data_IF_263665826306
#
_entry.id   IF_263665826306
#
_cell.length_a   1.000
_cell.length_b   1.000
_cell.length_c   1.000
_cell.angle_alpha   90.00
_cell.angle_beta   90.00
_cell.angle_gamma   90.00
#
_symmetry.space_group_name_H-M   'P 1'
#
loop_
_entity.id
_entity.type
_entity.pdbx_description
1 polymer ?
#
# COMPACT_ATOMS: atom_id res chain seq x y z
N UNK A 1 8.02 -21.22 -9.03
CA UNK A 1 8.71 -20.02 -9.12
C UNK A 1 10.00 -20.16 -7.74
N UNK A 2 11.27 -20.03 -7.99
CA UNK A 2 11.78 -20.23 -6.64
C UNK A 2 11.98 -18.93 -6.01
N UNK A 3 11.53 -18.02 -6.20
CA UNK A 3 11.99 -16.89 -5.30
C UNK A 3 10.28 -16.34 -4.48
N UNK A 4 9.08 -17.43 -5.21
CA UNK A 4 8.06 -17.05 -4.15
C UNK A 4 8.35 -18.47 -3.08
N UNK A 5 8.66 -19.12 -3.76
CA UNK A 5 9.40 -19.70 -2.02
C UNK A 5 10.33 -19.63 -1.13
N UNK A 6 11.20 -18.95 -1.75
CA UNK A 6 12.14 -17.78 -1.32
C UNK A 6 11.70 -16.76 -0.03
N UNK A 7 10.55 -16.35 -0.81
CA UNK A 7 9.71 -15.04 -0.01
C UNK A 7 8.80 -15.54 0.97
N UNK A 8 8.01 -17.05 0.48
CA UNK A 8 7.51 -17.99 1.16
C UNK A 8 8.22 -18.29 2.45
N UNK A 9 9.67 -18.63 2.38
CA UNK A 9 10.40 -19.87 3.37
C UNK A 9 11.21 -18.31 3.91
N UNK A 10 11.29 -17.20 3.48
CA UNK A 10 11.19 -15.58 4.43
C UNK A 10 9.98 -15.40 5.28
N UNK A 11 9.22 -15.73 4.72
CA UNK A 11 7.92 -14.94 5.80
C UNK A 11 7.71 -16.44 6.31
N UNK A 12 7.72 -17.69 5.79
CA UNK A 12 8.14 -18.92 6.62
C UNK A 12 9.31 -18.85 7.60
N UNK A 13 10.21 -18.79 7.33
CA UNK A 13 11.19 -18.32 8.46
C UNK A 13 11.01 -17.44 9.59
N UNK A 14 10.47 -16.02 9.33
CA UNK A 14 10.27 -14.83 9.65
C UNK A 14 8.38 -15.35 10.86
N UNK A 15 8.12 -16.13 10.02
CA UNK A 15 6.39 -16.45 10.69
C UNK A 15 7.18 -17.62 11.56
N UNK A 16 7.72 -18.62 11.44
CA UNK A 16 8.01 -19.70 12.29
C UNK A 16 8.47 -19.41 13.48
N UNK A 17 9.05 -18.63 14.03
CA UNK A 17 8.90 -18.20 15.45
C UNK A 17 8.03 -17.35 15.75
N UNK A 18 7.37 -16.47 14.66
CA UNK A 18 6.51 -16.33 15.26
C UNK A 18 5.06 -17.03 16.01
N UNK A 19 5.16 -18.71 14.98
CA UNK A 19 4.16 -19.37 15.56
C UNK A 19 4.35 -19.95 16.78
N UNK A 20 5.48 -19.99 17.42
CA UNK A 20 5.55 -20.51 18.62
C UNK A 20 4.92 -19.48 19.50
N UNK A 21 4.25 -18.40 19.15
CA UNK A 21 3.26 -17.47 20.30
C UNK A 21 2.00 -17.50 19.55
N UNK A 22 1.51 -17.14 18.33
CA UNK A 22 0.09 -16.56 17.75
C UNK A 22 0.27 -17.81 17.00
N UNK A 23 -0.63 -18.97 16.83
CA UNK A 23 -1.57 -19.57 16.09
C UNK A 23 -1.70 -18.63 14.81
N UNK A 24 -1.93 -18.99 13.92
CA UNK A 24 -1.87 -18.30 12.31
C UNK A 24 -3.44 -17.83 12.29
N UNK A 25 -4.10 -18.86 12.74
CA UNK A 25 -5.69 -18.70 12.75
C UNK A 25 -5.90 -17.76 14.06
N UNK A 26 -5.37 -17.00 14.99
CA UNK A 26 -5.44 -16.45 16.34
C UNK A 26 -5.73 -15.04 15.74
N UNK A 27 -5.25 -14.84 14.67
CA UNK A 27 -4.44 -13.59 14.42
C UNK A 27 -5.69 -12.97 13.49
N UNK A 28 -6.42 -14.36 12.38
CA UNK A 28 -7.02 -13.99 11.57
C UNK A 28 -8.58 -13.94 12.33
N UNK A 29 -8.88 -15.26 13.16
CA UNK A 29 -10.33 -15.02 14.17
C UNK A 29 -10.21 -13.61 14.92
N UNK A 30 -9.31 -13.32 15.37
CA UNK A 30 -9.73 -12.76 16.77
C UNK A 30 -9.29 -11.40 16.62
N UNK A 31 -8.66 -10.98 15.73
CA UNK A 31 -7.96 -9.25 15.13
C UNK A 31 -6.90 -9.05 16.00
N UNK A 32 -6.08 -10.00 17.08
CA UNK A 32 -5.40 -9.77 18.06
C UNK A 32 -4.32 -9.34 17.46
N UNK A 33 -3.86 -8.27 17.45
CA UNK A 33 -2.29 -7.68 16.98
C UNK A 33 -1.78 -7.53 18.23
N UNK A 34 -1.79 -7.45 19.64
CA UNK A 34 -1.73 -6.70 20.89
C UNK A 34 -0.44 -8.12 21.07
N UNK A 35 -0.15 -9.32 20.66
CA UNK A 35 1.02 -10.24 21.24
C UNK A 35 1.99 -9.72 19.74
N UNK A 36 2.12 -9.15 19.14
CA UNK A 36 3.31 -8.79 18.04
C UNK A 36 4.08 -7.83 18.75
N UNK A 37 5.49 -8.36 19.26
CA UNK A 37 6.39 -6.95 19.42
C UNK A 37 7.74 -7.13 18.57
N UNK A 38 8.33 -5.92 18.72
CA UNK A 38 9.27 -5.33 18.00
C UNK A 38 10.18 -6.61 18.34
N UNK A 39 10.32 -7.06 19.36
CA UNK A 39 12.09 -8.52 19.36
C UNK A 39 11.38 -9.41 18.13
N UNK A 40 10.11 -9.60 18.11
CA UNK A 40 9.68 -10.69 16.88
C UNK A 40 10.03 -10.66 15.98
N UNK A 41 10.64 -9.51 15.34
CA UNK A 41 10.87 -8.76 14.09
C UNK A 41 11.91 -8.68 14.38
N UNK A 42 13.25 -8.69 15.52
CA UNK A 42 14.09 -8.21 15.49
C UNK A 42 15.02 -6.78 15.31
N UNK A 43 15.84 -6.37 15.88
CA UNK A 43 16.09 -5.08 16.17
C UNK A 43 16.42 -4.46 14.92
N UNK A 44 16.95 -5.01 14.17
CA UNK A 44 17.59 -4.06 12.91
C UNK A 44 16.28 -3.50 11.84
N UNK A 45 15.47 -4.69 12.04
CA UNK A 45 14.14 -4.54 11.12
C UNK A 45 13.66 -3.41 12.24
N UNK A 46 13.44 -3.57 13.23
CA UNK A 46 12.25 -2.71 13.99
C UNK A 46 12.79 -1.39 13.89
N UNK A 47 14.06 -1.02 13.97
CA UNK A 47 14.45 -0.03 13.86
C UNK A 47 14.35 1.09 12.27
N UNK A 48 14.39 0.15 11.36
CA UNK A 48 14.78 0.83 10.18
C UNK A 48 12.91 0.87 9.47
N UNK A 49 12.01 -0.15 10.37
CA UNK A 49 10.40 0.38 9.95
C UNK A 49 10.17 1.58 10.80
N UNK A 50 10.63 1.94 11.98
CA UNK A 50 10.55 2.74 12.99
C UNK A 50 11.25 4.35 12.12
N UNK A 51 12.47 4.19 11.92
CA UNK A 51 12.80 5.45 11.10
C UNK A 51 12.02 5.30 9.57
N UNK A 52 11.26 4.66 8.74
CA UNK A 52 10.63 4.57 7.68
C UNK A 52 8.75 5.59 7.89
N UNK A 53 8.69 4.80 9.28
CA UNK A 53 7.23 5.59 9.79
C UNK A 53 7.41 7.02 9.99
N UNK A 54 8.64 7.10 10.88
CA UNK A 54 9.21 8.51 11.30
C UNK A 54 9.35 9.46 10.38
N UNK A 55 10.03 9.38 9.48
CA UNK A 55 10.35 10.36 7.89
C UNK A 55 9.17 10.73 6.92
N UNK A 56 8.44 9.40 7.31
CA UNK A 56 6.94 9.67 6.29
C UNK A 56 5.87 10.29 7.28
N UNK A 57 5.56 10.01 8.11
CA UNK A 57 5.19 11.29 9.87
C UNK A 57 5.72 12.40 8.96
N UNK A 58 6.98 12.88 9.24
CA UNK A 58 7.94 14.03 9.22
C UNK A 58 7.35 14.77 7.94
N UNK A 59 7.30 13.67 6.83
CA UNK A 59 6.73 14.45 5.36
C UNK A 59 5.08 15.12 5.63
N UNK A 60 4.91 14.46 6.43
CA UNK A 60 3.04 14.45 5.79
C UNK A 60 2.84 15.69 6.99
N UNK A 61 3.21 15.61 8.18
CA UNK A 61 3.44 16.99 8.84
C UNK A 61 3.79 18.35 8.06
N UNK A 62 5.11 18.01 7.36
CA UNK A 62 5.08 19.69 6.74
C UNK A 62 4.26 19.50 5.68
N UNK A 63 3.86 18.53 4.86
CA UNK A 63 2.69 19.05 3.93
C UNK A 63 1.46 19.66 5.43
N UNK A 64 0.83 19.16 5.73
CA UNK A 64 0.15 19.53 6.82
C UNK A 64 -0.17 21.37 6.73
N UNK A 65 1.95 21.38 7.82
CA UNK A 65 1.58 22.84 7.65
C UNK A 65 1.91 24.03 6.99
N UNK A 66 2.05 23.41 5.59
CA UNK A 66 2.23 24.00 4.48
C UNK A 66 1.03 24.03 3.74
N UNK A 67 0.07 23.18 3.80
CA UNK A 67 -1.51 23.06 3.12
C UNK A 67 -2.40 23.86 3.37
N UNK A 68 -2.41 24.70 2.00
CA UNK A 68 -3.00 26.26 1.91
C UNK A 68 -3.83 25.90 0.40
N UNK A 69 -5.31 25.71 0.92
CA UNK A 69 -6.14 24.65 -0.23
C UNK A 69 -6.61 26.16 -1.08
N UNK A 70 -6.90 27.09 -0.26
CA UNK A 70 -7.21 28.39 -1.50
C UNK A 70 -6.16 28.82 -2.04
N UNK A 71 -4.70 28.98 -1.89
CA UNK A 71 -3.75 29.76 -2.56
C UNK A 71 -3.05 28.59 -3.34
N UNK A 72 -2.35 27.73 -3.11
CA UNK A 72 -0.98 27.03 -3.82
C UNK A 72 -1.47 25.99 -4.09
N UNK A 73 -1.63 25.21 -3.08
CA UNK A 73 -1.96 23.64 -3.21
C UNK A 73 -3.61 23.60 -3.59
N UNK A 74 -3.94 23.41 -4.61
CA UNK A 74 -5.53 23.46 -5.19
C UNK A 74 -6.02 22.28 -5.29
N UNK A 75 -5.53 21.21 -5.16
CA UNK A 75 -5.91 19.91 -4.98
C UNK A 75 -6.97 19.40 -3.35
N UNK A 76 -7.32 18.36 -3.80
CA UNK A 76 -7.92 17.51 -2.35
C UNK A 76 -6.67 16.93 -1.62
N UNK A 77 -6.34 16.89 -0.58
CA UNK A 77 -5.05 16.29 0.09
C UNK A 77 -5.79 14.90 1.08
N UNK A 78 -5.44 14.26 0.80
CA UNK A 78 -5.43 12.83 1.87
C UNK A 78 -4.04 12.41 2.71
N UNK A 79 -4.45 13.06 3.61
CA UNK A 79 -2.61 12.54 4.72
C UNK A 79 -2.81 11.00 5.08
N UNK A 80 -1.40 10.80 5.07
CA UNK A 80 -1.32 9.27 5.60
C UNK A 80 -0.87 8.84 7.04
N UNK A 81 -1.04 10.47 8.05
CA UNK A 81 -0.42 9.95 9.38
C UNK A 81 -1.73 9.29 10.00
N UNK A 82 -1.25 8.57 10.64
CA UNK A 82 -1.61 7.43 11.28
C UNK A 82 -1.35 6.09 10.58
N UNK A 83 -1.10 5.98 8.90
CA UNK A 83 -0.87 5.25 8.30
C UNK A 83 0.12 4.56 8.07
N UNK A 84 1.32 4.78 8.34
CA UNK A 84 2.80 4.97 8.11
C UNK A 84 3.20 3.91 7.89
N UNK A 85 2.54 2.58 8.86
CA UNK A 85 3.21 0.77 8.85
C UNK A 85 3.03 0.22 7.93
N UNK A 86 1.97 0.57 6.89
CA UNK A 86 1.88 -0.73 5.89
C UNK A 86 3.35 0.00 4.48
N UNK A 87 3.16 1.57 4.73
CA UNK A 87 4.13 2.16 3.12
C UNK A 87 5.67 1.93 4.10
N UNK A 88 5.80 1.97 5.00
CA UNK A 88 6.78 1.89 6.19
C UNK A 88 7.66 0.02 5.36
N UNK A 89 6.53 -0.89 5.76
CA UNK A 89 6.74 -2.21 5.75
C UNK A 89 7.55 -2.24 3.90
N UNK A 90 6.31 -1.37 3.50
CA UNK A 90 6.60 -1.93 1.88
C UNK A 90 7.64 -1.32 1.06
N UNK A 91 8.34 0.06 1.64
CA UNK A 91 9.56 0.49 1.34
C UNK A 91 11.00 -0.56 1.83
N UNK A 92 10.65 -1.45 2.85
CA UNK A 92 12.12 -2.31 3.00
C UNK A 92 11.57 -3.33 2.03
N UNK A 93 10.66 -3.72 1.37
CA UNK A 93 10.17 -5.15 0.67
C UNK A 93 10.20 -5.22 -0.62
N UNK A 94 9.77 -4.04 -1.02
CA UNK A 94 9.62 -3.87 -2.52
C UNK A 94 11.20 -3.13 -3.42
N UNK A 95 11.17 -4.02 -4.26
CA UNK A 95 12.24 -3.97 -5.13
C UNK A 95 12.53 -3.21 -6.12
N UNK A 96 12.93 -2.78 -7.30
CA UNK A 96 12.79 -1.44 -8.37
C UNK A 96 12.09 -2.43 -9.20
N UNK A 97 12.09 -3.64 -9.81
CA UNK A 97 11.39 -4.19 -10.61
C UNK A 97 9.82 -4.32 -10.36
N UNK A 98 9.83 -4.37 -9.10
CA UNK A 98 7.78 -4.40 -8.55
C UNK A 98 7.42 -3.26 -9.38
N UNK A 99 6.01 -3.33 -9.21
CA UNK A 99 5.19 -2.24 -9.29
C UNK A 99 3.71 -1.97 -7.97
N UNK A 100 4.01 -1.00 -8.06
CA UNK A 100 2.65 -0.60 -6.81
C UNK A 100 1.97 0.57 -7.53
N UNK A 101 0.98 -0.38 -6.81
CA UNK A 101 -0.48 0.63 -7.42
C UNK A 101 -1.09 1.07 -6.11
N UNK A 102 -1.42 2.13 -6.19
CA UNK A 102 -2.22 2.64 -4.75
C UNK A 102 -3.74 3.46 -4.99
N UNK A 103 -4.43 3.32 -4.16
CA UNK A 103 -5.74 4.40 -3.55
C UNK A 103 -5.39 6.02 -3.88
N UNK A 104 -6.62 6.33 -3.50
CA UNK A 104 -6.66 8.36 -3.49
C UNK A 104 -5.36 8.57 -2.34
N UNK A 105 -4.94 7.77 -1.37
CA UNK A 105 -4.18 7.93 -0.21
C UNK A 105 -2.46 7.68 -0.51
N UNK A 106 -1.92 8.38 -1.86
CA UNK A 106 -0.73 7.96 -2.39
C UNK A 106 0.44 8.41 -1.88
N UNK A 107 0.73 9.22 -0.87
CA UNK A 107 1.64 9.97 -0.22
C UNK A 107 2.59 8.75 0.06
N UNK A 108 2.06 7.64 1.12
CA UNK A 108 3.02 6.84 2.03
C UNK A 108 3.54 5.87 1.06
N UNK A 109 2.70 5.51 -0.11
CA UNK A 109 3.12 4.82 -1.67
C UNK A 109 3.92 5.01 -2.54
N UNK A 110 3.97 6.52 -2.55
CA UNK A 110 5.05 6.96 -3.23
C UNK A 110 6.00 6.92 -2.71
N UNK A 111 5.96 7.04 -1.11
CA UNK A 111 7.23 7.39 -0.20
C UNK A 111 7.90 5.98 -0.33
N UNK A 112 7.14 4.88 -0.43
CA UNK A 112 7.25 2.89 -0.03
C UNK A 112 8.22 3.20 -0.94
N UNK A 113 7.91 3.66 -2.71
CA UNK A 113 8.31 3.08 -3.83
C UNK A 113 9.85 4.10 -3.93
N UNK A 114 10.55 4.77 -2.98
CA UNK A 114 11.45 5.63 -2.83
C UNK A 114 11.48 7.04 -4.06
N UNK A 115 10.09 7.04 -4.80
CA UNK A 115 10.18 8.23 -5.69
C UNK A 115 10.56 9.34 -5.25
N UNK A 116 10.63 10.62 -5.87
CA UNK A 116 11.72 11.31 -5.56
C UNK A 116 10.60 12.50 -4.59
N UNK A 117 11.05 13.09 -3.56
CA UNK A 117 9.93 13.64 -2.15
C UNK A 117 9.90 15.43 -2.83
N UNK A 118 11.37 15.87 -3.95
CA UNK A 118 10.83 16.99 -4.41
C UNK A 118 9.80 17.12 -5.24
N UNK A 119 9.76 16.11 -6.20
CA UNK A 119 9.02 16.08 -7.20
C UNK A 119 7.09 16.15 -6.83
N UNK A 120 6.96 15.29 -5.49
CA UNK A 120 5.65 14.93 -4.72
C UNK A 120 4.95 16.43 -4.65
N UNK A 121 6.25 16.87 -3.87
CA UNK A 121 5.61 18.51 -3.36
C UNK A 121 5.57 19.26 -4.20
N UNK A 122 6.33 19.19 -5.43
CA UNK A 122 6.13 20.14 -6.61
C UNK A 122 5.06 19.68 -7.56
N UNK A 123 4.50 18.82 -7.26
CA UNK A 123 3.22 18.07 -7.87
C UNK A 123 1.92 18.54 -6.76
N UNK A 124 2.02 18.48 -5.70
CA UNK A 124 1.16 18.91 -5.06
C UNK A 124 0.97 20.16 -5.06
N UNK A 125 2.21 21.21 -5.27
CA UNK A 125 2.09 22.78 -5.51
C UNK A 125 1.64 23.45 -7.11
N UNK A 126 1.31 22.11 -8.17
CA UNK A 126 0.53 22.26 -9.38
C UNK A 126 1.89 22.74 -10.08
N UNK A 127 2.82 22.59 -9.97
CA UNK A 127 4.37 22.71 -10.72
C UNK A 127 4.66 22.16 -11.44
N UNK A 128 5.23 22.64 -12.79
CA UNK A 128 5.53 21.80 -13.91
C UNK A 128 7.21 20.49 -13.52
N UNK A 129 7.55 20.93 -12.36
CA UNK A 129 8.30 20.10 -11.93
C UNK A 129 7.77 18.96 -11.41
N UNK A 130 6.69 18.88 -11.14
CA UNK A 130 6.16 17.65 -10.37
C UNK A 130 5.91 16.13 -10.82
N UNK A 131 6.01 15.15 -10.11
CA UNK A 131 6.35 13.81 -11.21
C UNK A 131 4.87 13.56 -12.01
N UNK A 132 3.88 14.53 -12.07
CA UNK A 132 3.22 14.63 -13.48
C UNK A 132 3.17 15.90 -13.94
N UNK A 133 3.98 16.64 -13.59
CA UNK A 133 3.98 17.95 -14.48
C UNK A 133 2.87 18.86 -13.77
N UNK A 134 2.34 18.65 -12.40
CA UNK A 134 1.50 19.55 -11.68
C UNK A 134 0.38 19.12 -12.07
N UNK A 135 -0.25 18.34 -12.55
CA UNK A 135 -1.53 17.86 -12.93
C UNK A 135 -2.65 16.99 -12.07
N UNK A 136 -1.94 15.66 -11.61
CA UNK A 136 -2.46 15.03 -10.88
C UNK A 136 -2.50 15.43 -9.25
N UNK A 137 -1.60 15.84 -8.85
CA UNK A 137 -1.95 16.89 -7.63
C UNK A 137 -1.99 15.41 -6.77
N UNK A 138 -2.60 14.98 -5.42
CA UNK A 138 -2.12 14.40 -4.42
C UNK A 138 -2.56 12.72 -4.47
N UNK A 139 -3.87 12.56 -5.26
CA UNK A 139 -4.52 11.71 -5.25
C UNK A 139 -4.47 10.71 -6.97
N UNK A 140 -3.73 11.20 -7.83
CA UNK A 140 -3.53 10.30 -8.52
C UNK A 140 -2.19 10.65 -9.49
N UNK A 141 -1.27 10.99 -8.51
CA UNK A 141 0.61 11.00 -8.53
C UNK A 141 1.03 9.72 -9.22
N UNK A 142 2.03 10.04 -9.79
CA UNK A 142 2.77 8.59 -10.65
C UNK A 142 3.72 9.11 -10.66
N UNK A 143 4.53 8.06 -10.52
CA UNK A 143 6.06 7.85 -11.19
C UNK A 143 6.33 7.16 -11.70
N UNK A 144 6.98 6.86 -13.08
CA UNK A 144 6.99 5.86 -13.95
C UNK A 144 8.50 5.04 -14.16
N UNK A 145 9.35 5.76 -13.45
CA UNK A 145 10.80 5.06 -13.05
C UNK A 145 10.97 4.45 -11.57
N UNK A 146 10.38 4.81 -10.56
CA UNK A 146 9.64 4.13 -9.27
C UNK A 146 8.74 2.86 -9.67
N UNK A 147 7.83 3.02 -10.82
CA UNK A 147 6.90 2.13 -10.78
C UNK A 147 5.86 1.77 -10.04
N UNK A 148 5.83 3.31 -9.37
CA UNK A 148 4.69 3.48 -8.71
C UNK A 148 3.03 4.35 -9.71
N UNK A 149 2.20 4.18 -9.62
CA UNK A 149 1.15 4.58 -9.78
C UNK A 149 -0.53 4.89 -9.14
N UNK A 150 -0.91 5.90 -8.91
CA UNK A 150 -1.91 6.69 -7.84
C UNK A 150 -3.08 6.36 -8.45
N UNK A 151 -4.02 5.93 -8.02
CA UNK A 151 -5.47 6.56 -9.07
C UNK A 151 -6.68 6.59 -7.64
N UNK A 152 -7.08 7.90 -8.09
CA UNK A 152 -8.52 7.82 -6.83
C UNK A 152 -9.89 6.72 -7.13
N UNK A 153 -10.04 6.33 -8.23
CA UNK A 153 -11.25 4.93 -8.63
C UNK A 153 -11.14 4.27 -7.65
N UNK A 154 -11.98 4.49 -6.87
CA UNK A 154 -12.03 2.72 -5.86
C UNK A 154 -12.04 1.75 -6.58
N UNK A 155 -11.28 0.27 -6.36
CA UNK A 155 -10.96 -1.15 -6.14
C UNK A 155 -10.06 -0.52 -8.44
N UNK A 156 -10.24 0.55 -8.73
CA UNK A 156 -9.50 0.72 -10.01
C UNK A 156 -8.01 0.03 -9.78
N UNK A 157 -7.14 0.77 -9.15
CA UNK A 157 -5.87 0.46 -8.83
C UNK A 157 -5.43 -1.65 -9.01
N UNK A 158 -6.45 -1.82 -7.99
CA UNK A 158 -6.23 -3.62 -8.09
C UNK A 158 -6.82 -4.23 -9.36
N UNK A 159 -7.67 -3.75 -10.13
CA UNK A 159 -7.71 -4.16 -11.39
C UNK A 159 -6.52 -4.05 -12.35
N UNK A 160 -6.09 -2.24 -12.70
CA UNK A 160 -4.84 -2.18 -12.98
C UNK A 160 -3.83 -3.27 -12.66
N UNK A 161 -3.28 -3.23 -11.22
CA UNK A 161 -2.53 -4.26 -10.63
C UNK A 161 -2.48 -5.80 -10.76
N UNK A 162 -3.68 -6.31 -11.47
CA UNK A 162 -3.85 -7.52 -11.82
C UNK A 162 -3.28 -7.18 -13.06
N UNK A 163 -3.88 -6.61 -14.02
CA UNK A 163 -3.21 -6.68 -15.38
C UNK A 163 -1.63 -6.19 -15.67
N UNK A 164 -1.06 -5.72 -14.68
CA UNK A 164 0.01 -5.48 -14.81
C UNK A 164 0.92 -6.65 -13.82
N UNK A 165 0.21 -7.69 -12.84
CA UNK A 165 0.92 -8.64 -12.91
C UNK A 165 0.77 -9.96 -13.81
N UNK A 166 -0.46 -9.82 -14.69
CA UNK A 166 -0.53 -10.89 -16.10
C UNK A 166 0.91 -10.66 -17.05
N UNK A 167 0.95 -9.38 -16.99
CA UNK A 167 1.81 -8.91 -17.85
C UNK A 167 3.54 -9.46 -17.31
N UNK A 168 3.89 -9.30 -15.89
CA UNK A 168 4.78 -9.53 -15.57
C UNK A 168 5.17 -11.03 -15.83
N UNK A 169 3.97 -12.11 -15.48
CA UNK A 169 4.19 -13.29 -15.73
C UNK A 169 3.74 -14.19 -17.08
N UNK A 170 3.55 -12.90 -18.17
CA UNK A 170 3.38 -13.31 -19.66
C UNK A 170 4.99 -13.15 -19.78
N UNK A 171 5.68 -12.18 -19.66
CA UNK A 171 7.52 -11.61 -19.62
C UNK A 171 8.28 -12.72 -19.19
N UNK A 172 7.68 -13.19 -18.30
CA UNK A 172 8.56 -14.28 -17.33
C UNK A 172 9.13 -13.42 -16.48
N UNK A 173 9.04 -12.34 -16.03
CA UNK A 173 10.58 -11.03 -15.28
C UNK A 173 9.98 -11.72 -14.07
N UNK A 174 10.84 -11.46 -12.77
CA UNK A 174 10.91 -11.70 -11.52
C UNK A 174 9.92 -10.72 -10.60
N UNK A 175 9.79 -9.69 -11.12
CA UNK A 175 8.96 -8.98 -10.25
C UNK A 175 7.40 -9.42 -9.74
N UNK A 176 6.71 -8.70 -9.08
CA UNK A 176 5.76 -8.79 -8.44
C UNK A 176 4.67 -7.33 -8.48
N UNK A 177 3.55 -7.49 -8.68
CA UNK A 177 2.84 -5.89 -8.83
C UNK A 177 1.90 -6.17 -7.42
N UNK A 178 1.92 -4.84 -6.66
CA UNK A 178 1.08 -4.74 -5.36
C UNK A 178 -0.23 -3.62 -5.37
N UNK A 179 -1.09 -4.43 -5.29
CA UNK A 179 -2.20 -3.76 -5.51
C UNK A 179 -2.61 -2.89 -3.45
N UNK A 180 -1.96 -1.56 -3.40
CA UNK A 180 -2.77 -1.00 -2.02
C UNK A 180 -4.34 -0.27 -2.31
N UNK A 181 -4.62 -0.33 -0.97
CA UNK A 181 -6.41 0.16 -1.40
C UNK A 181 -6.92 0.14 -0.06
N UNK A 182 -8.04 0.77 0.59
CA UNK A 182 -8.53 0.93 1.38
C UNK A 182 -9.93 -0.53 1.30
N UNK A 183 -10.49 -0.63 2.56
CA UNK A 183 -11.34 -1.62 2.78
C UNK A 183 -12.59 -1.40 2.00
N UNK A 184 -13.13 0.05 2.05
CA UNK A 184 -13.96 0.18 0.79
C UNK A 184 -14.05 -0.28 -0.65
N UNK A 185 -12.72 -0.33 -0.71
CA UNK A 185 -12.93 -0.99 -2.26
C UNK A 185 -13.13 -2.32 -2.32
N UNK A 186 -13.49 -2.96 -1.36
CA UNK A 186 -13.76 -4.18 -1.03
C UNK A 186 -15.49 -4.52 -1.29
N UNK A 187 -16.33 -3.75 -1.47
CA UNK A 187 -17.89 -3.18 -1.82
C UNK A 187 -17.98 -3.63 -3.21
N UNK A 188 -16.50 -3.13 -4.13
CA UNK A 188 -17.09 -3.00 -5.31
C UNK A 188 -16.47 -4.47 -5.76
N UNK A 189 -17.98 -4.69 -7.00
CA UNK A 189 -17.69 -5.88 -7.72
C UNK A 189 -16.23 -6.15 -8.32
N UNK A 190 -15.59 -5.16 -8.99
CA UNK A 190 -14.12 -5.41 -9.75
C UNK A 190 -13.34 -5.54 -9.03
N UNK A 191 -13.60 -5.59 -7.76
CA UNK A 191 -12.72 -5.95 -6.58
C UNK A 191 -12.17 -7.40 -6.51
N UNK A 192 -13.74 -8.39 -6.31
CA UNK A 192 -13.48 -9.98 -6.60
C UNK A 192 -13.43 -10.04 -7.75
N UNK A 193 -13.80 -10.19 -8.75
CA UNK A 193 -13.33 -10.38 -10.43
C UNK A 193 -11.91 -10.29 -10.35
N UNK A 194 -10.89 -9.10 -9.82
CA UNK A 194 -9.96 -9.03 -10.17
C UNK A 194 -8.96 -10.26 -9.10
N UNK A 195 -9.84 -10.45 -7.90
CA UNK A 195 -9.14 -11.49 -6.90
C UNK A 195 -9.08 -12.42 -7.69
N UNK A 196 -10.21 -13.33 -7.98
CA UNK A 196 -10.77 -14.48 -8.90
C UNK A 196 -9.92 -15.04 -9.70
N UNK A 197 -9.57 -13.56 -10.74
CA UNK A 197 -8.71 -13.80 -11.76
C UNK A 197 -7.62 -14.16 -11.37
N UNK A 198 -6.56 -13.38 -10.77
CA UNK A 198 -5.41 -13.39 -10.10
C UNK A 198 -5.29 -14.42 -9.83
N UNK A 199 -6.32 -15.17 -8.60
CA UNK A 199 -5.91 -16.67 -8.10
C UNK A 199 -6.40 -17.61 -9.62
N UNK A 200 -7.63 -17.58 -10.21
CA UNK A 200 -7.36 -18.27 -10.88
C UNK A 200 -6.14 -18.27 -12.12
N UNK A 201 -5.30 -17.45 -12.21
CA UNK A 201 -4.17 -17.29 -13.26
C UNK A 201 -2.83 -17.63 -12.35
N UNK A 202 -3.23 -17.49 -11.03
CA UNK A 202 -1.48 -17.80 -10.01
C UNK A 202 -0.61 -16.39 -10.02
N UNK A 203 -1.67 -14.81 -10.69
CA UNK A 203 -0.33 -13.74 -11.04
C UNK A 203 0.35 -13.79 -9.57
N UNK A 204 1.81 -13.21 -9.86
CA UNK A 204 2.61 -12.71 -8.93
C UNK A 204 2.11 -10.74 -8.12
N UNK A 205 1.32 -11.32 -7.56
CA UNK A 205 0.86 -10.28 -6.79
C UNK A 205 0.41 -10.28 -5.64
N UNK A 206 0.60 -8.87 -4.95
CA UNK A 206 0.50 -8.91 -3.89
C UNK A 206 -1.14 -7.79 -3.52
N UNK A 207 -2.12 -8.07 -2.71
CA UNK A 207 -3.16 -7.38 -2.49
C UNK A 207 -3.32 -7.12 -0.49
N UNK A 208 -2.89 -5.48 -0.64
CA UNK A 208 -2.73 -4.69 0.33
C UNK A 208 -4.02 -3.81 1.44
N UNK A 209 -4.59 -4.67 2.33
CA UNK A 209 -5.88 -3.85 2.20
C UNK A 209 -5.43 -2.67 3.70
N UNK A 210 -5.02 -1.30 3.28
CA UNK A 210 -5.77 -0.53 4.46
C UNK A 210 -7.42 -0.51 5.19
N UNK A 211 -7.02 -0.79 5.71
CA UNK A 211 -8.34 -1.10 7.31
C UNK A 211 -8.54 -0.34 8.09
N UNK A 212 -8.91 1.11 7.99
CA UNK A 212 -9.06 2.48 8.88
C UNK A 212 -11.01 2.24 9.06
N UNK A 213 -11.36 1.16 8.82
CA UNK A 213 -13.14 0.77 9.14
C UNK A 213 -14.31 1.79 9.12
N UNK A 214 -13.55 3.14 7.35
CA UNK A 214 -14.60 3.87 7.18
C UNK A 214 -13.96 4.31 5.58
N UNK A 215 -15.35 4.72 5.39
CA UNK A 215 -15.10 4.61 3.93
C UNK A 215 -16.09 5.91 3.64
N UNK A 216 -15.33 7.13 3.32
CA UNK A 216 -15.80 8.24 3.38
C UNK A 216 -16.48 8.62 5.24
N UNK A 217 -18.12 8.59 5.06
CA UNK A 217 -18.62 9.12 6.51
C UNK A 217 -19.23 7.59 7.14
N UNK A 218 -19.27 6.55 6.00
CA UNK A 218 -20.03 5.15 6.39
C UNK A 218 -19.02 4.09 7.08
N UNK A 219 -19.06 3.82 8.53
CA UNK A 219 -18.76 2.43 9.30
C UNK A 219 -18.77 1.17 8.11
N UNK A 220 -17.61 0.65 8.31
CA UNK A 220 -17.64 -0.96 8.25
C UNK A 220 -18.67 -1.81 7.84
N UNK A 221 -19.21 -1.81 9.22
CA UNK A 221 -20.04 -2.75 9.43
C UNK A 221 -21.53 -2.67 9.07
N UNK A 222 -21.97 -1.12 8.70
CA UNK A 222 -23.03 -0.31 7.86
C UNK A 222 -23.06 -1.17 6.46
N UNK A 223 -21.69 -1.68 6.14
CA UNK A 223 -21.89 -1.67 4.43
C UNK A 223 -21.27 -3.09 4.16
N UNK A 224 -20.74 -3.85 5.01
CA UNK A 224 -20.21 -5.32 4.96
C UNK A 224 -20.38 -6.05 6.58
N UNK A 225 -20.99 -7.11 6.09
CA UNK A 225 -21.61 -8.16 6.92
C UNK A 225 -20.05 -8.60 8.51
N UNK A 226 -19.32 -8.53 8.25
CA UNK A 226 -17.91 -8.59 8.83
C UNK A 226 -16.74 -7.98 8.58
N UNK A 227 -16.23 -7.31 9.64
CA UNK A 227 -15.03 -6.30 9.47
C UNK A 227 -13.71 -6.71 8.87
N UNK A 228 -14.01 -8.69 9.12
CA UNK A 228 -12.81 -9.33 8.82
C UNK A 228 -12.64 -9.67 7.41
N UNK A 229 -11.95 -8.77 6.75
CA UNK A 229 -11.78 -8.78 5.08
C UNK A 229 -11.69 -9.92 4.64
N UNK A 230 -10.40 -10.54 5.09
CA UNK A 230 -9.55 -12.26 5.18
C UNK A 230 -10.41 -13.09 5.14
N UNK A 231 -11.46 -12.84 5.54
CA UNK A 231 -12.73 -14.32 5.63
C UNK A 231 -13.60 -13.95 4.89
N UNK A 232 -13.26 -12.82 4.39
CA UNK A 232 -14.74 -12.79 3.37
C UNK A 232 -14.81 -13.09 1.97
#
# INVERSE_FOLDING_TARGET
FPWLLELGDWVRQSTTKLKTRLSHESIIENGDYTAVSPEDVGKEIAVSLFRQMLRLRRLEEALVAEYHPADEMRCPIHFCIGQEAVPAALSLLLKSEDYLFSHHRTHGYYFAKGAPLKELFAEIYGRATGANGGLAGSQDISHTESRFFGGAILAGAVCIAAGAAFGLQHQKTKGISVAGFGEGATDEGAFWEAINHAGAKRLPILFVVENNRYATFSDQLKRQQTDNIAQR
#
